data_IF_578178228254
#
_entry.id   IF_578178228254
#
_cell.length_a   1.000
_cell.length_b   1.000
_cell.length_c   1.000
_cell.angle_alpha   90.00
_cell.angle_beta   90.00
_cell.angle_gamma   90.00
#
_symmetry.space_group_name_H-M   'P 1'
#
loop_
_entity.id
_entity.type
_entity.pdbx_description
1 polymer ?
#
# COMPACT_ATOMS: atom_id res chain seq x y z
N UNK A 1 -8.71 -17.71 16.92
CA UNK A 1 -9.60 -16.86 18.13
C UNK A 1 -10.95 -16.05 17.45
N UNK A 2 -12.10 -16.64 17.97
CA UNK A 2 -13.57 -16.36 17.38
C UNK A 2 -13.43 -15.00 17.96
N UNK A 3 -14.14 -13.94 16.69
CA UNK A 3 -13.81 -12.56 17.18
C UNK A 3 -16.00 -12.30 17.52
N UNK A 4 -15.32 -11.32 19.02
CA UNK A 4 -16.56 -10.70 19.34
C UNK A 4 -17.78 -10.72 19.17
N UNK A 5 -17.41 -10.53 17.86
CA UNK A 5 -18.66 -10.13 16.92
C UNK A 5 -19.28 -11.49 16.51
N UNK A 6 -18.55 -13.01 16.91
CA UNK A 6 -19.21 -14.25 16.71
C UNK A 6 -19.51 -15.17 17.77
N UNK A 7 -19.09 -14.38 19.02
CA UNK A 7 -19.82 -14.51 20.15
C UNK A 7 -21.04 -13.94 20.49
N UNK A 8 -21.43 -12.88 20.16
CA UNK A 8 -22.33 -11.92 20.30
C UNK A 8 -23.82 -12.53 19.34
N UNK A 9 -23.31 -13.19 18.09
CA UNK A 9 -24.19 -14.01 17.56
C UNK A 9 -24.33 -15.31 17.73
N UNK A 10 -23.48 -16.06 18.59
CA UNK A 10 -24.23 -17.20 19.33
C UNK A 10 -24.73 -17.02 20.50
N UNK A 11 -24.51 -15.81 21.06
CA UNK A 11 -25.65 -15.46 22.42
C UNK A 11 -26.91 -14.86 22.04
N UNK A 12 -27.24 -14.20 20.93
CA UNK A 12 -28.36 -12.85 20.47
C UNK A 12 -28.81 -13.33 19.24
N UNK A 13 -28.61 -14.82 18.32
CA UNK A 13 -29.20 -15.13 17.01
C UNK A 13 -28.45 -14.01 16.17
N UNK A 14 -28.76 -14.75 14.87
CA UNK A 14 -28.01 -13.80 13.36
C UNK A 14 -29.59 -12.53 13.25
N UNK A 15 -28.85 -11.88 13.77
CA UNK A 15 -29.88 -9.83 13.57
C UNK A 15 -29.18 -9.93 11.57
N UNK A 16 -30.61 -9.62 11.40
CA UNK A 16 -30.68 -8.74 10.13
C UNK A 16 -30.95 -7.47 9.82
N UNK A 17 -30.19 -6.71 9.26
CA UNK A 17 -30.34 -5.41 9.11
C UNK A 17 -30.67 -5.00 7.92
N UNK A 18 -32.27 -3.90 7.55
CA UNK A 18 -32.91 -3.75 6.68
C UNK A 18 -32.26 -2.36 6.65
N UNK A 19 -31.93 -2.12 5.35
CA UNK A 19 -31.82 -1.03 4.83
C UNK A 19 -33.00 -0.21 4.01
N UNK A 20 -33.70 0.58 4.00
CA UNK A 20 -34.93 0.90 3.20
C UNK A 20 -34.06 1.57 1.73
N UNK A 21 -34.93 1.20 1.21
CA UNK A 21 -34.46 1.86 -0.12
C UNK A 21 -35.71 3.03 -1.18
N UNK A 22 -35.31 3.68 -1.91
CA UNK A 22 -36.30 4.55 -2.75
C UNK A 22 -37.00 3.65 -3.77
N UNK A 23 -36.78 2.16 -4.37
CA UNK A 23 -37.23 1.63 -5.30
C UNK A 23 -38.66 0.97 -5.34
N UNK A 24 -38.94 0.78 -5.93
CA UNK A 24 -40.19 -0.45 -6.21
C UNK A 24 -40.57 -0.90 -5.38
N UNK A 25 -41.44 -1.41 -4.53
CA UNK A 25 -41.74 -2.56 -3.70
C UNK A 25 -41.40 -3.92 -4.15
N UNK A 26 -40.15 -4.84 -3.59
CA UNK A 26 -40.10 -6.33 -4.48
C UNK A 26 -40.08 -6.73 -2.92
N UNK A 27 -40.79 -8.17 -3.20
CA UNK A 27 -40.91 -9.44 -2.12
C UNK A 27 -39.37 -10.18 -1.88
N UNK A 28 -38.46 -10.03 -2.51
CA UNK A 28 -37.91 -11.03 -3.07
C UNK A 28 -36.31 -10.60 -2.96
N UNK A 29 -35.53 -10.82 -1.53
CA UNK A 29 -34.72 -9.95 -1.34
C UNK A 29 -32.99 -10.86 -1.28
N UNK A 30 -31.86 -10.76 -2.28
CA UNK A 30 -31.18 -11.52 -2.02
C UNK A 30 -30.13 -11.35 -1.09
N UNK A 31 -29.79 -11.95 0.26
CA UNK A 31 -29.42 -11.85 1.65
C UNK A 31 -27.67 -11.78 1.21
N UNK A 32 -26.83 -10.41 1.04
CA UNK A 32 -25.57 -10.48 0.54
C UNK A 32 -24.95 -10.63 1.79
N UNK A 33 -23.44 -11.57 1.86
CA UNK A 33 -22.69 -11.39 3.11
C UNK A 33 -22.47 -10.10 3.30
N UNK A 34 -21.88 -9.72 4.92
CA UNK A 34 -22.14 -8.79 5.39
C UNK A 34 -20.12 -7.94 4.86
N UNK A 35 -19.88 -9.08 4.16
CA UNK A 35 -18.48 -8.50 3.55
C UNK A 35 -18.79 -7.80 2.22
N UNK A 36 -19.69 -8.18 1.37
CA UNK A 36 -20.14 -7.69 0.16
C UNK A 36 -21.65 -6.07 0.29
N UNK A 37 -21.92 -6.09 1.61
CA UNK A 37 -22.68 -4.95 1.61
C UNK A 37 -21.88 -3.79 1.54
N UNK A 38 -21.16 -3.57 1.70
CA UNK A 38 -20.48 -1.79 1.04
C UNK A 38 -20.75 -1.70 -0.29
N UNK A 39 -20.42 -2.82 -1.39
CA UNK A 39 -21.03 -2.93 -2.64
C UNK A 39 -22.10 -2.99 -3.35
N UNK A 40 -23.14 -2.82 -2.21
CA UNK A 40 -24.53 -2.18 -2.65
C UNK A 40 -25.17 -0.91 -2.07
N UNK A 41 -24.03 -0.18 -1.62
CA UNK A 41 -23.94 1.46 -2.11
C UNK A 41 -23.49 1.96 -3.06
N UNK A 42 -24.97 3.06 -3.58
CA UNK A 42 -24.33 3.70 -4.47
C UNK A 42 -23.23 4.95 -4.15
N UNK A 43 -22.56 4.63 -5.61
CA UNK A 43 -21.05 5.58 -5.18
C UNK A 43 -19.82 4.73 -4.45
N UNK A 44 -19.72 3.83 -4.38
CA UNK A 44 -18.78 2.86 -3.94
C UNK A 44 -17.85 3.13 -4.79
N UNK A 45 -16.33 3.69 -4.34
CA UNK A 45 -15.53 3.29 -5.00
C UNK A 45 -14.35 2.05 -4.68
N UNK A 46 -14.30 1.32 -6.22
CA UNK A 46 -13.50 -0.07 -6.03
C UNK A 46 -12.33 0.05 -6.38
N UNK A 47 -11.78 0.03 -5.80
CA UNK A 47 -9.89 -0.18 -6.23
C UNK A 47 -9.05 -1.76 -6.21
N UNK A 48 -8.29 -1.78 -7.35
CA UNK A 48 -7.85 -3.06 -7.44
C UNK A 48 -6.12 -2.66 -7.08
N UNK A 49 -5.61 -3.74 -6.27
CA UNK A 49 -4.38 -3.44 -5.82
C UNK A 49 -3.52 -4.58 -5.85
N UNK A 50 -2.39 -4.39 -6.10
CA UNK A 50 -1.44 -5.29 -6.63
C UNK A 50 -0.28 -5.51 -5.95
N UNK A 51 0.15 -6.80 -5.75
CA UNK A 51 1.58 -6.94 -5.12
C UNK A 51 1.93 -8.43 -5.29
N UNK A 52 3.43 -8.55 -5.15
CA UNK A 52 3.82 -10.14 -5.89
C UNK A 52 3.74 -11.02 -4.40
N UNK A 53 2.96 -10.67 -3.40
CA UNK A 53 2.78 -11.71 -2.57
C UNK A 53 1.63 -11.08 -1.57
N UNK A 54 0.77 -12.06 -0.71
CA UNK A 54 -0.32 -11.59 0.22
C UNK A 54 -0.16 -10.80 0.68
N UNK A 55 0.75 -10.82 1.48
CA UNK A 55 1.44 -10.41 3.15
C UNK A 55 0.59 -10.50 3.66
N UNK A 56 -0.33 -11.91 4.42
CA UNK A 56 -1.63 -12.07 5.06
C UNK A 56 -2.49 -11.19 4.64
N UNK A 57 -2.89 -10.70 3.80
CA UNK A 57 -3.74 -10.04 3.52
C UNK A 57 -5.26 -10.46 3.20
N UNK A 58 -6.47 -11.12 3.96
CA UNK A 58 -7.22 -11.42 3.11
C UNK A 58 -8.96 -10.45 3.00
N UNK A 59 -9.53 -11.08 2.30
CA UNK A 59 -10.99 -10.47 2.19
C UNK A 59 -11.08 -10.30 3.76
N UNK A 60 -11.97 -9.12 3.51
CA UNK A 60 -12.67 -8.41 5.22
C UNK A 60 -11.79 -7.87 5.41
N UNK A 61 -10.60 -7.48 5.50
CA UNK A 61 -9.49 -6.75 6.31
C UNK A 61 -9.69 -5.34 5.99
N UNK A 62 -9.52 -4.67 7.01
CA UNK A 62 -10.19 -2.71 6.43
C UNK A 62 -9.08 -2.17 5.68
N UNK A 63 -9.29 -1.52 4.87
CA UNK A 63 -8.78 0.01 4.35
C UNK A 63 -8.90 1.16 5.47
N UNK A 64 -7.53 1.91 5.74
CA UNK A 64 -7.60 2.51 6.94
C UNK A 64 -6.99 4.13 5.95
N UNK A 65 -7.24 5.35 6.40
CA UNK A 65 -6.82 6.60 6.16
C UNK A 65 -6.69 7.35 7.60
N UNK A 66 -5.92 7.81 7.68
CA UNK A 66 -5.26 8.43 9.14
C UNK A 66 -5.99 8.05 10.15
N UNK A 67 -6.14 6.66 10.89
CA UNK A 67 -6.73 5.96 11.90
C UNK A 67 -8.23 5.67 11.24
N UNK A 68 -8.71 5.96 10.50
CA UNK A 68 -10.16 5.43 10.35
C UNK A 68 -10.34 4.57 9.61
N UNK A 69 -10.94 3.68 9.67
CA UNK A 69 -11.46 2.50 8.29
C UNK A 69 -12.80 3.55 7.67
N UNK A 70 -12.03 3.20 6.40
CA UNK A 70 -12.74 4.19 4.62
C UNK A 70 -13.11 2.83 3.99
N UNK A 71 -12.67 1.89 4.36
CA UNK A 71 -13.26 0.83 3.38
C UNK A 71 -13.22 -1.11 4.20
N UNK A 72 -12.77 -1.68 3.05
CA UNK A 72 -12.78 -2.94 3.40
C UNK A 72 -11.92 -4.10 1.67
N UNK A 73 -11.40 -4.89 2.41
CA UNK A 73 -10.65 -5.83 0.89
C UNK A 73 -11.94 -6.90 0.78
N UNK A 74 -12.48 -6.91 -0.24
CA UNK A 74 -13.66 -7.81 -1.06
C UNK A 74 -12.92 -9.13 -1.12
N UNK A 75 -11.34 -9.25 -2.09
CA UNK A 75 -11.39 -10.27 -2.28
C UNK A 75 -10.21 -9.87 -2.49
N UNK A 76 -9.78 -11.62 -2.82
CA UNK A 76 -7.56 -11.81 -3.11
C UNK A 76 -7.86 -13.24 -4.23
N UNK A 77 -6.94 -12.55 -5.09
CA UNK A 77 -6.96 -13.36 -6.10
C UNK A 77 -5.44 -13.91 -6.49
N UNK A 78 -4.80 -15.41 -6.68
CA UNK A 78 -3.49 -15.16 -6.95
C UNK A 78 -3.46 -15.27 -8.69
N UNK A 79 -2.54 -14.79 -9.12
CA UNK A 79 -2.63 -14.30 -10.73
C UNK A 79 -0.72 -14.58 -10.84
N UNK A 80 -0.43 -15.16 -12.17
CA UNK A 80 0.42 -15.33 -12.56
C UNK A 80 2.22 -14.32 -12.07
N UNK A 81 1.72 -13.12 -12.06
CA UNK A 81 2.70 -12.30 -10.95
C UNK A 81 2.30 -11.82 -9.84
N UNK A 82 1.96 -12.80 -8.99
CA UNK A 82 1.51 -12.27 -7.69
C UNK A 82 0.03 -12.46 -7.32
N UNK A 83 -0.05 -11.49 -6.50
CA UNK A 83 -1.36 -11.50 -5.64
C UNK A 83 -2.34 -10.05 -6.09
N UNK A 84 -3.80 -10.42 -6.93
CA UNK A 84 -4.23 -8.91 -6.78
C UNK A 84 -5.50 -8.95 -5.68
N UNK A 85 -5.88 -8.12 -5.59
CA UNK A 85 -6.90 -8.17 -4.00
C UNK A 85 -8.08 -6.58 -5.32
N UNK A 86 -9.44 -6.94 -4.61
CA UNK A 86 -10.18 -5.78 -5.03
C UNK A 86 -10.47 -5.26 -3.37
N UNK A 87 -11.17 -3.92 -3.52
CA UNK A 87 -10.93 -3.18 -2.32
C UNK A 87 -12.02 -2.40 -2.63
N UNK A 88 -13.07 -2.43 -1.63
CA UNK A 88 -14.10 -1.54 -1.25
C UNK A 88 -13.90 0.03 -0.19
N UNK A 89 -14.09 1.44 -0.80
CA UNK A 89 -13.63 2.14 -0.39
C UNK A 89 -15.42 3.29 -0.58
N UNK A 90 -15.93 3.34 1.06
CA UNK A 90 -16.98 4.15 1.20
C UNK A 90 -17.23 5.17 0.70
N UNK A 91 -18.40 5.28 -0.27
CA UNK A 91 -18.78 6.63 -1.28
C UNK A 91 -18.37 8.55 -0.31
N UNK A 92 -18.56 8.48 0.81
CA UNK A 92 -18.39 8.99 1.72
C UNK A 92 -16.81 9.86 1.61
N UNK A 93 -15.58 8.63 1.48
CA UNK A 93 -14.11 8.64 1.52
C UNK A 93 -13.67 8.88 0.11
N UNK A 94 -14.51 8.19 -0.88
CA UNK A 94 -13.99 8.24 -2.67
C UNK A 94 -13.29 8.94 -3.05
N UNK A 95 -13.69 10.60 -2.44
CA UNK A 95 -12.75 11.89 -2.76
C UNK A 95 -11.48 11.89 -2.33
N UNK A 96 -11.13 11.29 -1.30
CA UNK A 96 -9.89 10.96 -0.59
C UNK A 96 -8.81 10.43 -1.39
N UNK A 97 -9.13 9.93 -2.06
CA UNK A 97 -8.25 8.72 -2.91
C UNK A 97 -7.73 9.25 -4.56
N UNK A 98 -6.83 9.50 -4.46
CA UNK A 98 -5.91 10.15 -5.88
C UNK A 98 -5.10 9.33 -6.78
N UNK A 99 -4.40 9.47 -7.62
CA UNK A 99 -3.67 8.66 -8.35
C UNK A 99 -3.00 8.39 -7.48
N UNK A 100 -2.10 9.23 -7.20
CA UNK A 100 -0.99 9.21 -6.58
C UNK A 100 -1.08 8.82 -4.81
N UNK A 101 -2.24 8.18 -4.82
CA UNK A 101 -2.54 8.03 -3.70
C UNK A 101 -1.73 6.33 -3.61
N UNK A 102 -1.17 6.22 -2.12
CA UNK A 102 0.07 4.90 -2.18
C UNK A 102 -0.82 3.80 -1.08
N UNK A 103 -1.12 2.51 -1.35
CA UNK A 103 -1.26 1.62 -0.29
C UNK A 103 -0.35 0.67 0.44
N UNK A 104 -0.58 0.86 1.82
CA UNK A 104 0.31 -0.21 2.30
C UNK A 104 -0.20 -0.86 3.52
N UNK A 105 0.65 -2.20 3.41
CA UNK A 105 0.31 -3.41 4.67
C UNK A 105 0.57 -2.88 5.96
N UNK A 106 -0.78 -2.48 6.74
CA UNK A 106 -0.70 -2.31 7.74
C UNK A 106 -0.13 -3.10 8.72
N UNK A 107 1.44 -3.56 9.07
CA UNK A 107 1.77 -4.49 9.82
C UNK A 107 2.06 -4.28 10.89
N UNK A 108 1.27 -5.44 12.01
CA UNK A 108 1.44 -5.28 13.04
C UNK A 108 2.58 -4.87 14.18
N UNK A 109 3.92 -4.39 13.39
CA UNK A 109 5.01 -4.29 14.45
C UNK A 109 6.10 -3.71 12.98
N UNK A 110 6.16 -2.41 13.30
CA UNK A 110 7.55 -2.18 12.72
C UNK A 110 8.52 -1.93 13.99
N UNK A 111 9.58 -3.29 13.39
CA UNK A 111 10.44 -3.56 14.23
C UNK A 111 11.53 -2.73 13.55
N UNK A 112 12.31 -1.72 14.71
CA UNK A 112 13.41 -1.11 14.10
C UNK A 112 14.89 -1.29 14.81
N UNK A 113 15.61 -2.18 14.13
CA UNK A 113 16.20 -2.56 14.83
C UNK A 113 17.54 -1.67 14.36
N UNK A 114 17.96 -0.73 15.27
CA UNK A 114 18.93 0.61 15.25
C UNK A 114 20.46 -0.34 16.43
N UNK A 115 21.62 0.33 15.95
CA UNK A 115 22.51 0.42 16.79
C UNK A 115 22.02 0.53 18.22
N UNK A 116 21.33 1.22 18.48
CA UNK A 116 20.91 1.97 20.11
C UNK A 116 19.64 0.93 20.37
N UNK A 117 19.35 -0.05 19.80
CA UNK A 117 18.41 -1.09 20.58
C UNK A 117 17.24 -1.38 19.64
N UNK A 118 16.07 -2.08 20.37
CA UNK A 118 15.04 -2.35 19.42
C UNK A 118 13.48 -1.25 20.10
N UNK A 119 13.33 -0.67 18.87
CA UNK A 119 12.57 0.12 19.10
C UNK A 119 11.27 -0.07 18.64
N UNK A 120 10.21 -0.53 19.43
CA UNK A 120 8.98 -0.89 19.12
C UNK A 120 7.97 0.41 18.79
N UNK A 121 8.29 0.77 17.29
CA UNK A 121 6.86 1.89 17.24
C UNK A 121 5.36 0.99 17.27
N UNK A 122 4.92 1.67 18.22
CA UNK A 122 3.48 0.90 18.48
C UNK A 122 2.40 1.52 17.84
N UNK A 123 1.58 0.94 17.12
CA UNK A 123 -0.17 1.08 16.61
C UNK A 123 -0.70 0.88 17.84
N UNK A 124 -1.52 1.94 17.87
CA UNK A 124 -2.77 1.95 19.31
C UNK A 124 -3.43 0.12 19.08
N UNK A 125 -3.40 -0.21 20.45
CA UNK A 125 -4.32 -1.42 21.08
C UNK A 125 -5.18 -2.04 19.70
N UNK A 126 -5.82 -1.16 19.34
CA UNK A 126 -7.12 -1.27 18.14
C UNK A 126 -6.37 -1.82 16.87
N UNK A 127 -5.27 -1.24 16.74
CA UNK A 127 -4.44 -1.40 14.96
C UNK A 127 -3.85 -2.91 15.08
N UNK A 128 -3.28 -3.28 16.94
CA UNK A 128 -2.89 -4.64 17.03
C UNK A 128 -3.97 -5.77 16.12
N UNK A 129 -5.40 -5.69 16.14
CA UNK A 129 -6.39 -6.43 16.24
C UNK A 129 -6.36 -7.06 14.84
N UNK A 130 -6.44 -6.04 14.23
CA UNK A 130 -7.23 -6.82 12.74
C UNK A 130 -6.40 -6.53 11.19
N UNK A 131 -5.17 -6.38 11.49
CA UNK A 131 -3.96 -5.89 10.47
C UNK A 131 -4.90 -5.29 9.12
N UNK A 132 -4.05 -5.39 7.76
CA UNK A 132 -5.59 -4.23 6.98
C UNK A 132 -4.78 -3.52 5.95
N UNK A 133 -4.87 -2.65 5.39
CA UNK A 133 -4.32 -1.90 4.41
C UNK A 133 -3.75 -0.30 5.11
N UNK A 134 -3.34 -0.23 5.04
CA UNK A 134 -3.23 1.80 5.15
C UNK A 134 -3.03 2.13 3.84
N UNK A 135 -4.26 3.48 3.58
CA UNK A 135 -3.90 4.38 2.72
C UNK A 135 -2.95 5.24 3.02
N UNK A 136 -2.00 5.86 2.17
CA UNK A 136 -1.51 7.14 2.01
C UNK A 136 -2.04 8.33 1.29
N UNK A 137 -2.57 8.94 1.38
CA UNK A 137 -3.80 10.07 0.83
C UNK A 137 -2.82 10.77 -0.43
N UNK A 138 -3.36 10.66 -1.49
CA UNK A 138 -2.54 11.65 -2.39
C UNK A 138 -3.29 13.25 -2.66
N UNK A 139 -2.79 13.69 -3.16
CA UNK A 139 -3.34 15.03 -3.87
C UNK A 139 -3.47 15.33 -5.36
N UNK A 140 -3.52 14.39 -5.81
CA UNK A 140 -2.77 14.88 -7.61
C UNK A 140 -3.25 13.52 -8.60
N UNK A 141 -3.95 13.40 -9.86
CA UNK A 141 -4.08 12.65 -10.67
C UNK A 141 -5.59 11.88 -10.49
N UNK A 142 -5.84 11.68 -11.82
CA UNK A 142 -7.15 11.08 -11.65
C UNK A 142 -7.05 9.19 -11.26
N UNK A 143 -8.35 8.73 -10.47
CA UNK A 143 -8.21 7.43 -10.23
C UNK A 143 -7.86 6.34 -11.13
N UNK A 144 -6.41 5.78 -10.87
CA UNK A 144 -6.00 4.72 -11.51
C UNK A 144 -6.56 3.52 -11.49
N UNK A 145 -6.45 2.39 -12.07
CA UNK A 145 -7.43 1.42 -12.81
C UNK A 145 -6.50 0.47 -11.50
N UNK A 146 -6.09 0.49 -11.06
CA UNK A 146 -4.87 -0.07 -10.47
C UNK A 146 -3.55 0.50 -9.71
N UNK A 147 -3.49 0.19 -8.23
CA UNK A 147 -2.78 0.56 -7.16
C UNK A 147 -1.62 -0.69 -7.42
N UNK A 148 -0.02 -0.42 -6.98
CA UNK A 148 0.94 -0.96 -6.29
C UNK A 148 0.00 -1.01 -4.59
N UNK A 149 0.40 -1.97 -3.90
CA UNK A 149 0.40 -2.73 -2.87
C UNK A 149 1.50 -3.36 -2.02
N UNK A 150 1.75 -2.21 -1.37
CA UNK A 150 3.33 -2.29 -0.61
C UNK A 150 3.84 -3.10 0.57
N UNK A 151 4.59 -4.01 0.89
CA UNK A 151 4.65 -4.66 2.13
C UNK A 151 5.24 -3.86 3.30
N UNK A 152 5.78 -2.43 3.19
CA UNK A 152 5.55 -1.26 4.15
C UNK A 152 6.11 0.15 3.69
N UNK A 153 5.97 0.91 4.46
CA UNK A 153 6.13 2.71 4.03
C UNK A 153 7.19 2.44 3.61
N UNK A 154 8.22 1.95 4.06
CA UNK A 154 9.49 2.04 3.26
C UNK A 154 9.84 2.20 2.11
N UNK A 155 8.87 1.34 1.32
CA UNK A 155 8.98 0.37 -0.21
C UNK A 155 7.87 1.40 -1.00
N UNK A 156 7.48 1.91 -0.05
CA UNK A 156 6.07 2.89 -0.77
C UNK A 156 6.73 4.42 -1.08
N UNK A 157 7.73 4.66 0.27
CA UNK A 157 8.70 5.79 -0.35
C UNK A 157 9.63 6.08 -1.16
N UNK A 158 10.50 4.46 -1.72
CA UNK A 158 11.59 4.47 -2.06
C UNK A 158 10.70 4.35 -3.69
N UNK A 159 9.55 3.93 -4.20
CA UNK A 159 8.80 3.85 -5.14
C UNK A 159 8.43 5.43 -5.28
N UNK A 160 8.00 6.07 -4.43
CA UNK A 160 7.60 7.64 -4.78
C UNK A 160 9.00 8.61 -5.53
N UNK A 161 10.05 7.98 -4.91
CA UNK A 161 11.53 8.52 -4.65
C UNK A 161 11.96 8.05 -6.19
N UNK A 162 11.48 6.98 -6.77
CA UNK A 162 11.77 6.25 -8.27
C UNK A 162 10.91 6.61 -9.28
N UNK A 163 9.72 7.41 -8.93
CA UNK A 163 8.67 8.44 -9.88
C UNK A 163 9.30 9.81 -10.32
N UNK A 164 10.64 9.97 -8.93
CA UNK A 164 11.31 11.54 -9.42
C UNK A 164 12.05 11.35 -10.70
N UNK A 165 11.89 12.72 -11.46
CA UNK A 165 13.07 12.83 -12.33
C UNK A 165 13.90 12.33 -11.64
N UNK A 166 15.11 11.15 -12.02
CA UNK A 166 16.42 11.14 -11.46
C UNK A 166 17.20 12.07 -12.67
N UNK A 167 18.14 12.66 -12.60
CA UNK A 167 19.20 13.25 -13.64
C UNK A 167 20.39 12.41 -13.43
N UNK A 168 20.67 11.70 -14.58
CA UNK A 168 21.73 10.97 -15.45
C UNK A 168 22.60 11.71 -15.16
N UNK A 169 24.26 11.67 -14.66
CA UNK A 169 25.53 12.01 -14.69
C UNK A 169 26.36 11.14 -15.06
N UNK A 170 27.27 11.69 -16.40
CA UNK A 170 28.34 10.70 -16.33
C UNK A 170 29.53 11.54 -16.18
N UNK A 171 30.63 11.23 -15.50
CA UNK A 171 31.80 11.17 -14.44
C UNK A 171 32.67 10.66 -15.53
N UNK A 172 33.71 11.18 -15.90
CA UNK A 172 35.53 10.41 -16.09
C UNK A 172 36.55 10.43 -15.55
N UNK A 173 36.76 9.44 -15.40
CA UNK A 173 38.00 9.15 -14.13
C UNK A 173 39.26 8.60 -14.86
N UNK A 174 40.44 8.89 -15.21
CA UNK A 174 41.36 8.41 -15.52
C UNK A 174 42.40 6.85 -15.24
N UNK A 175 41.58 6.81 -13.84
CA UNK A 175 42.06 5.75 -13.19
C UNK A 175 40.75 5.16 -12.77
N UNK A 176 40.57 3.48 -12.25
CA UNK A 176 39.80 3.02 -12.04
C UNK A 176 39.30 3.69 -10.45
N UNK A 177 38.04 4.29 -10.41
CA UNK A 177 38.05 4.37 -8.69
C UNK A 177 37.22 3.29 -8.16
N UNK A 178 37.38 3.54 -6.55
CA UNK A 178 37.13 2.54 -5.92
C UNK A 178 35.58 2.55 -5.69
N UNK A 179 34.76 2.34 -6.81
CA UNK A 179 33.39 2.45 -6.60
C UNK A 179 32.78 1.46 -8.07
N UNK A 180 31.79 0.87 -7.67
CA UNK A 180 30.85 -0.17 -8.21
C UNK A 180 29.34 0.09 -8.22
N UNK A 181 28.72 -0.58 -9.34
CA UNK A 181 27.34 -0.48 -9.27
C UNK A 181 26.62 -0.69 -8.41
N UNK A 182 25.67 0.21 -7.97
CA UNK A 182 25.22 -0.26 -6.48
C UNK A 182 25.84 1.14 -5.00
N UNK A 183 27.37 1.29 -5.27
CA UNK A 183 27.92 2.54 -4.43
C UNK A 183 26.87 3.97 -4.45
N UNK A 184 26.61 4.75 -3.44
CA UNK A 184 26.33 5.38 -2.97
C UNK A 184 26.81 7.15 -3.33
N UNK A 185 25.93 8.35 -3.74
CA UNK A 185 26.45 9.36 -3.85
C UNK A 185 25.82 9.80 -2.73
N UNK A 186 27.14 11.01 -2.02
CA UNK A 186 27.09 11.62 -1.25
C UNK A 186 26.91 13.02 -1.20
N UNK A 187 26.21 13.88 -1.21
CA UNK A 187 26.19 15.34 -0.52
C UNK A 187 26.19 15.74 0.51
N UNK A 188 26.97 15.99 1.40
CA UNK A 188 27.13 16.54 2.51
C UNK A 188 26.90 15.53 3.60
N UNK A 189 27.27 14.15 3.25
CA UNK A 189 26.76 12.91 3.73
C UNK A 189 25.20 12.77 4.07
N UNK A 190 25.07 13.46 2.98
CA UNK A 190 23.42 12.88 2.65
C UNK A 190 23.33 12.18 1.43
N UNK A 191 22.32 11.02 1.05
CA UNK A 191 22.50 10.36 0.44
C UNK A 191 21.85 10.69 -0.98
N UNK A 192 22.20 11.43 -1.86
CA UNK A 192 21.51 12.23 -3.07
C UNK A 192 21.66 11.32 -4.53
N UNK A 193 22.11 10.00 -4.35
CA UNK A 193 22.02 9.41 -5.72
C UNK A 193 23.25 7.64 -5.49
N UNK A 194 23.02 6.99 -6.61
CA UNK A 194 23.87 6.30 -6.77
C UNK A 194 24.38 5.60 -7.65
N UNK A 195 25.53 4.94 -8.12
CA UNK A 195 26.37 4.57 -9.63
C UNK A 195 25.53 3.53 -10.01
N UNK A 196 25.21 3.78 -11.32
CA UNK A 196 24.55 2.68 -11.93
C UNK A 196 25.20 2.02 -12.52
N UNK A 197 26.72 2.27 -13.44
CA UNK A 197 27.59 1.25 -14.05
C UNK A 197 29.01 2.20 -14.29
N UNK A 198 30.09 1.33 -14.09
CA UNK A 198 31.65 2.06 -14.59
C UNK A 198 31.81 1.14 -15.41
N UNK A 199 32.10 2.22 -16.46
CA UNK A 199 32.40 1.43 -18.04
C UNK A 199 33.94 1.55 -18.39
N UNK A 200 34.96 0.74 -18.62
CA UNK A 200 36.20 1.12 -19.29
C UNK A 200 35.89 1.77 -20.60
N UNK A 201 37.02 2.65 -21.17
CA UNK A 201 37.14 2.91 -22.26
C UNK A 201 38.42 2.93 -22.26
N UNK A 202 39.57 3.54 -23.55
CA UNK A 202 40.12 3.34 -24.12
C UNK A 202 41.86 4.18 -23.31
N UNK A 203 40.76 4.71 -22.92
CA UNK A 203 42.28 5.69 -21.60
C UNK A 203 41.34 6.14 -20.37
N UNK A 204 40.02 6.04 -20.17
CA UNK A 204 39.47 6.17 -18.99
C UNK A 204 37.97 5.37 -18.42
N UNK A 205 37.85 5.56 -17.29
CA UNK A 205 36.28 5.22 -17.00
C UNK A 205 35.42 6.14 -17.02
N UNK A 206 34.21 5.45 -17.62
CA UNK A 206 32.99 6.41 -17.38
C UNK A 206 32.34 5.75 -16.70
N UNK A 207 31.82 6.40 -15.70
CA UNK A 207 30.82 6.15 -14.31
C UNK A 207 29.78 6.98 -14.41
N UNK A 208 28.50 6.35 -14.78
CA UNK A 208 26.96 6.74 -14.72
C UNK A 208 26.53 6.60 -13.48
N UNK A 209 25.90 8.32 -13.33
CA UNK A 209 25.29 7.85 -11.50
C UNK A 209 23.79 8.54 -11.89
N UNK A 210 22.91 7.84 -11.16
CA UNK A 210 21.25 8.37 -10.76
C UNK A 210 21.70 9.52 -9.97
N UNK A 211 21.07 10.74 -9.67
CA UNK A 211 21.30 11.38 -8.69
C UNK A 211 19.34 12.11 -8.83
N UNK A 212 18.76 11.63 -7.34
CA UNK A 212 17.84 11.78 -7.01
C UNK A 212 17.48 13.43 -6.58
N UNK A 213 16.42 13.82 -6.84
CA UNK A 213 16.30 15.62 -6.56
C UNK A 213 15.95 15.78 -5.31
#
# INVERSE_FOLDING_TARGET
>A
SLSDASISSLLTGSTFELIPGEGAPNKNFVIAPADKALLQKPGVLTVKLNAPESYGIEAGQPLILHGVQVGQVLERKLTEKGVSFSAAIDPQYGNLVHGDSKFVVNSRVDVKVGLDGVEFLGASASEWVNGGIRILPGSKGALRESYPLFANLDKAIENSLGDLPTTTLTLSAETLPDVQAGSVVLYRKFEVGEVITVRPRADAFDIELHIKP
#
